data_IF_673016848052
#
_entry.id   IF_673016848052
#
_cell.length_a   1.000
_cell.length_b   1.000
_cell.length_c   1.000
_cell.angle_alpha   90.00
_cell.angle_beta   90.00
_cell.angle_gamma   90.00
#
_symmetry.space_group_name_H-M   'P 1'
#
loop_
_entity.id
_entity.type
_entity.pdbx_description
1 polymer ?
#
# COMPACT_ATOMS: atom_id res chain seq x y z
N UNK A 1 1.48 -3.98 -4.55
CA UNK A 1 2.47 -4.94 -4.63
C UNK A 1 2.68 -6.32 -5.51
N UNK A 2 3.68 -7.34 -5.77
CA UNK A 2 3.71 -8.06 -6.33
C UNK A 2 4.43 -8.90 -5.57
N UNK A 3 3.96 -9.94 -5.01
CA UNK A 3 4.45 -11.45 -4.81
C UNK A 3 4.75 -12.53 -5.48
N UNK A 4 5.97 -12.82 -5.79
CA UNK A 4 6.65 -13.52 -6.86
C UNK A 4 6.08 -14.98 -6.38
N UNK A 5 6.30 -16.17 -7.03
CA UNK A 5 6.42 -17.54 -6.73
C UNK A 5 7.58 -17.76 -5.58
N UNK A 6 8.90 -17.42 -5.89
CA UNK A 6 9.63 -17.52 -4.75
C UNK A 6 9.87 -16.29 -3.81
N UNK A 7 9.06 -15.87 -3.23
CA UNK A 7 9.22 -14.41 -2.66
C UNK A 7 9.26 -15.36 -1.07
N UNK A 8 10.15 -14.97 0.16
CA UNK A 8 10.55 -15.72 1.13
C UNK A 8 9.54 -14.89 2.09
N UNK A 9 8.51 -16.13 2.71
CA UNK A 9 7.24 -15.45 3.26
C UNK A 9 7.30 -15.77 4.68
N UNK A 10 8.21 -15.28 6.10
CA UNK A 10 8.12 -15.39 7.12
C UNK A 10 7.03 -14.71 7.78
N UNK A 11 7.34 -14.58 9.20
CA UNK A 11 6.79 -13.78 10.07
C UNK A 11 6.58 -12.36 9.73
N UNK A 12 8.21 -12.28 9.51
CA UNK A 12 8.54 -10.79 9.42
C UNK A 12 7.82 -10.01 8.20
N UNK A 13 8.20 -11.23 6.93
CA UNK A 13 7.53 -10.95 5.35
C UNK A 13 5.89 -10.16 5.55
N UNK A 14 5.17 -11.06 6.51
CA UNK A 14 3.65 -10.71 6.96
C UNK A 14 3.62 -9.70 7.82
N UNK A 15 4.36 -9.56 8.81
CA UNK A 15 4.24 -8.37 9.53
C UNK A 15 4.76 -6.99 8.84
N UNK A 16 5.23 -7.27 7.81
CA UNK A 16 6.00 -6.04 7.09
C UNK A 16 4.87 -5.90 6.23
N UNK A 17 4.19 -6.54 5.23
CA UNK A 17 2.93 -6.79 4.68
C UNK A 17 1.44 -5.86 5.46
N UNK A 18 1.16 -6.32 6.93
CA UNK A 18 0.86 -5.55 7.78
C UNK A 18 0.93 -4.15 8.00
N UNK A 19 2.06 -4.10 8.02
CA UNK A 19 2.42 -2.50 8.60
C UNK A 19 2.24 -1.69 7.71
N UNK A 20 2.91 -2.14 6.20
CA UNK A 20 2.81 -1.50 5.17
C UNK A 20 1.39 -0.88 4.45
N UNK A 21 0.39 -1.64 4.98
CA UNK A 21 -1.11 -1.72 4.89
C UNK A 21 -2.10 -1.29 5.81
N UNK A 22 -1.86 -1.23 7.39
CA UNK A 22 -2.61 -1.39 8.29
C UNK A 22 -2.11 -0.04 9.17
N UNK A 23 -0.88 0.23 9.23
CA UNK A 23 -0.08 1.67 10.07
C UNK A 23 -1.27 2.44 9.91
N UNK A 24 -1.73 3.02 10.80
CA UNK A 24 -2.40 4.77 10.76
C UNK A 24 -3.49 4.31 10.24
N UNK A 25 -4.39 2.99 10.84
CA UNK A 25 -5.59 2.73 9.94
C UNK A 25 -5.48 2.48 8.65
N UNK A 26 -4.02 2.50 7.86
CA UNK A 26 -4.38 2.49 6.48
C UNK A 26 -4.53 3.88 5.98
N UNK A 27 -4.45 4.71 6.53
CA UNK A 27 -4.75 6.23 5.97
C UNK A 27 -3.35 6.29 5.52
N UNK A 28 -2.40 6.14 4.90
CA UNK A 28 -1.38 6.81 4.50
C UNK A 28 -0.99 6.81 2.96
N UNK A 29 -0.73 7.71 2.69
CA UNK A 29 -0.54 8.00 0.98
C UNK A 29 0.19 6.58 0.21
N UNK A 30 1.27 6.17 1.04
CA UNK A 30 1.97 5.54 0.84
C UNK A 30 1.66 3.82 1.46
N UNK A 31 0.46 3.68 1.25
CA UNK A 31 -0.06 2.67 2.09
C UNK A 31 -0.08 1.34 1.05
N UNK A 32 -0.26 -0.12 1.79
CA UNK A 32 -0.04 -1.02 0.09
C UNK A 32 -1.63 -0.83 -0.07
N UNK A 33 -2.50 -1.03 -0.77
CA UNK A 33 -3.65 -0.98 -1.08
C UNK A 33 -3.76 -2.21 -2.20
N UNK A 34 -3.28 -2.82 -2.79
CA UNK A 34 -3.77 -3.48 -4.18
C UNK A 34 -2.22 -4.94 -3.83
N UNK A 35 -2.26 -6.12 -3.32
CA UNK A 35 -1.58 -7.10 -3.08
C UNK A 35 -1.94 -8.31 -4.53
N UNK A 36 -1.02 -8.31 -5.15
CA UNK A 36 -1.11 -9.31 -6.32
C UNK A 36 -0.23 -10.35 -6.04
N UNK A 37 -0.88 -11.43 -5.80
CA UNK A 37 0.07 -12.62 -5.44
C UNK A 37 0.52 -13.81 -6.37
N UNK A 38 1.52 -14.62 -6.71
CA UNK A 38 1.26 -15.31 -7.42
C UNK A 38 1.13 -16.58 -6.61
N UNK A 39 -0.09 -17.32 -7.87
CA UNK A 39 -1.22 -18.40 -7.57
C UNK A 39 -0.52 -19.40 -6.80
N UNK A 40 0.44 -20.07 -6.64
CA UNK A 40 1.19 -20.70 -5.74
C UNK A 40 1.41 -20.83 -4.61
N UNK A 41 1.59 -18.97 -4.36
CA UNK A 41 1.79 -19.28 -3.07
C UNK A 41 0.27 -18.04 -2.20
N UNK A 42 -0.97 -18.18 -3.44
CA UNK A 42 -1.74 -17.42 -3.05
C UNK A 42 -2.58 -17.87 -1.65
N UNK A 43 -3.07 -18.78 -1.31
CA UNK A 43 -3.13 -19.35 -0.24
C UNK A 43 -2.38 -19.30 1.74
N UNK A 44 -1.36 -19.47 1.28
CA UNK A 44 -0.32 -19.28 2.18
C UNK A 44 -0.49 -17.35 2.40
N UNK A 45 -0.28 -16.76 1.26
CA UNK A 45 -0.54 -15.60 1.91
C UNK A 45 -1.83 -15.16 2.73
N UNK A 46 -2.52 -15.63 1.98
CA UNK A 46 -3.92 -15.54 2.48
C UNK A 46 -4.17 -15.66 3.55
N UNK A 47 -3.77 -16.94 4.55
CA UNK A 47 -3.62 -17.27 5.74
C UNK A 47 -2.32 -16.82 6.90
N UNK A 48 -1.42 -16.49 5.95
CA UNK A 48 -0.49 -16.02 6.71
C UNK A 48 -0.57 -14.26 7.14
N UNK A 49 -1.51 -13.81 6.36
CA UNK A 49 -1.31 -11.97 6.49
C UNK A 49 -2.77 -12.25 7.20
N UNK A 50 -3.71 -13.15 7.09
CA UNK A 50 -4.83 -12.86 7.94
C UNK A 50 -4.33 -13.81 9.44
N UNK A 51 -3.29 -14.15 9.85
CA UNK A 51 -2.90 -14.77 11.14
C UNK A 51 -2.44 -13.48 11.57
N UNK A 52 -1.61 -12.87 10.76
CA UNK A 52 -1.16 -11.64 11.64
C UNK A 52 -2.21 -10.51 12.00
N UNK A 53 -2.91 -10.06 11.17
CA UNK A 53 -3.91 -9.52 11.39
C UNK A 53 -5.14 -9.66 12.44
N UNK A 54 -5.41 -10.96 12.91
CA UNK A 54 -6.10 -11.82 14.16
C UNK A 54 -5.74 -11.33 15.09
N UNK A 55 -4.20 -11.14 15.53
CA UNK A 55 -3.42 -10.85 16.30
C UNK A 55 -3.41 -9.62 16.89
N UNK A 56 -4.35 -8.59 16.04
CA UNK A 56 -3.93 -7.11 16.09
C UNK A 56 -5.33 -6.50 16.71
N UNK A 57 -5.55 -5.63 18.28
CA UNK A 57 -6.05 -5.06 18.66
C UNK A 57 -6.67 -3.46 18.25
N UNK A 58 -7.48 -3.82 18.25
CA UNK A 58 -8.61 -2.60 17.22
C UNK A 58 -9.23 -1.70 19.07
N UNK A 59 -8.20 0.20 19.01
CA UNK A 59 -9.46 0.28 20.09
C UNK A 59 -8.44 1.61 20.02
N UNK A 60 -8.48 2.45 21.37
CA UNK A 60 -8.22 3.57 21.15
C UNK A 60 -6.82 3.79 21.77
N UNK A 61 -6.19 4.56 20.70
CA UNK A 61 -5.12 4.66 20.69
C UNK A 61 -4.02 5.17 21.22
N UNK A 62 -4.42 5.66 22.57
CA UNK A 62 -3.83 6.12 23.62
C UNK A 62 -3.32 5.17 24.82
N UNK A 63 -3.87 3.88 24.58
CA UNK A 63 -3.65 2.74 25.14
C UNK A 63 -2.73 1.55 24.58
N UNK A 64 -1.80 1.41 25.49
CA UNK A 64 -0.68 0.44 25.38
C UNK A 64 -0.97 -0.84 24.50
N UNK A 65 -1.98 -1.60 24.43
CA UNK A 65 -2.55 -2.70 23.68
C UNK A 65 -2.96 -2.61 22.57
N UNK A 66 -3.54 -1.08 22.22
CA UNK A 66 -3.81 -0.87 20.93
C UNK A 66 -3.14 -0.98 19.94
N UNK A 67 -2.95 -1.63 18.84
CA UNK A 67 -2.25 -1.77 17.49
C UNK A 67 -2.66 -0.94 16.01
N UNK A 68 -4.31 -0.53 16.05
CA UNK A 68 -5.01 0.05 15.15
C UNK A 68 -5.73 1.19 15.59
N UNK A 69 -5.76 2.10 15.73
CA UNK A 69 -6.84 2.85 16.15
C UNK A 69 -8.42 3.70 15.48
N UNK A 70 -8.67 4.34 15.05
CA UNK A 70 -10.22 4.83 14.42
C UNK A 70 -9.71 5.59 13.02
N UNK A 71 -10.61 5.00 12.26
CA UNK A 71 -10.15 6.28 10.83
C UNK A 71 -10.49 7.55 11.38
N UNK A 72 -9.87 8.64 10.33
CA UNK A 72 -9.97 10.14 10.84
C UNK A 72 -11.28 10.64 11.10
N UNK A 73 -12.19 10.15 10.37
CA UNK A 73 -13.89 10.26 10.62
C UNK A 73 -14.97 9.61 10.03
N UNK A 74 -15.92 10.18 10.28
CA UNK A 74 -17.37 9.17 9.81
C UNK A 74 -17.57 9.04 8.66
N UNK A 75 -17.08 10.48 7.16
CA UNK A 75 -17.08 10.43 6.05
C UNK A 75 -16.09 8.93 5.71
N UNK A 76 -14.82 9.05 5.83
CA UNK A 76 -13.89 8.22 5.81
C UNK A 76 -14.53 6.53 6.15
N UNK A 77 -14.75 6.33 7.74
CA UNK A 77 -15.43 5.38 8.06
C UNK A 77 -16.38 4.78 6.52
N UNK A 78 -17.35 5.51 6.12
CA UNK A 78 -18.75 5.51 5.19
C UNK A 78 -17.64 5.16 4.10
N UNK A 79 -16.75 5.19 3.71
CA UNK A 79 -16.31 5.35 2.47
C UNK A 79 -15.71 3.41 2.77
N UNK A 80 -14.37 3.45 3.14
CA UNK A 80 -14.50 2.35 3.63
C UNK A 80 -15.24 0.92 3.38
N UNK A 81 -16.35 1.02 4.42
CA UNK A 81 -17.65 0.23 4.74
C UNK A 81 -18.03 -0.23 3.17
N UNK A 82 -18.56 1.06 2.81
CA UNK A 82 -19.00 0.93 1.40
C UNK A 82 -18.29 -0.02 0.37
N UNK A 83 -17.20 0.68 0.19
CA UNK A 83 -16.61 -0.39 -0.67
C UNK A 83 -16.07 -2.15 -0.38
N UNK A 84 -16.48 -2.15 1.04
CA UNK A 84 -15.84 -3.49 1.89
C UNK A 84 -17.41 -3.85 1.43
N UNK A 85 -19.05 -3.20 1.23
CA UNK A 85 -19.82 -3.64 1.27
C UNK A 85 -20.44 -3.94 -0.05
N UNK A 86 -19.99 -3.39 -1.09
CA UNK A 86 -19.93 -3.70 -2.53
C UNK A 86 -19.03 -5.13 -2.94
N UNK A 87 -18.13 -5.00 -2.94
CA UNK A 87 -16.83 -6.17 -2.78
C UNK A 87 -17.52 -7.88 -2.04
N UNK A 88 -18.09 -7.09 -0.69
CA UNK A 88 -19.26 -8.48 -0.12
C UNK A 88 -20.77 -8.95 -1.17
N UNK A 89 -21.32 -7.68 -1.91
CA UNK A 89 -22.20 -7.53 -2.79
C UNK A 89 -21.91 -8.32 -4.13
N UNK A 90 -20.51 -7.99 -4.50
CA UNK A 90 -20.21 -9.02 -5.76
C UNK A 90 -20.28 -10.26 -5.82
N UNK A 91 -19.96 -11.00 -4.44
CA UNK A 91 -19.71 -12.42 -4.07
C UNK A 91 -18.38 -12.60 -3.56
N UNK A 92 -17.11 -11.19 -3.36
CA UNK A 92 -16.14 -11.36 -3.00
C UNK A 92 -16.18 -11.55 -1.51
N UNK A 93 -15.20 -12.71 -1.16
CA UNK A 93 -15.04 -13.33 0.18
C UNK A 93 -14.07 -12.40 1.08
N UNK A 94 -14.84 -11.72 2.12
CA UNK A 94 -14.44 -10.75 2.90
C UNK A 94 -14.18 -11.37 4.03
N UNK A 95 -12.65 -11.20 4.37
CA UNK A 95 -12.25 -11.46 6.04
C UNK A 95 -12.10 -10.26 7.08
N UNK A 96 -13.00 -9.70 8.07
CA UNK A 96 -12.68 -9.05 8.92
C UNK A 96 -11.83 -9.78 10.32
N UNK A 97 -10.93 -9.26 10.29
CA UNK A 97 -9.73 -9.71 11.01
C UNK A 97 -9.24 -8.76 12.41
N UNK A 98 -8.86 -9.08 13.98
CA UNK A 98 -8.46 -8.61 14.46
C UNK A 98 -9.35 -8.71 15.98
N UNK A 99 -9.41 -8.07 17.07
CA UNK A 99 -9.82 -8.18 18.21
C UNK A 99 -10.19 -6.80 18.70
N UNK A 100 -11.30 -6.41 19.16
CA UNK A 100 -12.20 -5.07 19.57
C UNK A 100 -11.43 -5.32 21.48
N UNK A 101 -11.19 -4.53 21.74
CA UNK A 101 -10.51 -4.08 22.82
C UNK A 101 -11.79 -3.36 24.04
N UNK A 102 -12.48 -2.68 23.10
CA UNK A 102 -13.83 -2.20 23.70
C UNK A 102 -14.93 -2.05 22.55
N UNK A 103 -15.97 -3.01 22.76
CA UNK A 103 -17.23 -2.89 21.87
C UNK A 103 -17.98 -1.81 21.87
N UNK A 104 -17.96 -1.23 22.85
CA UNK A 104 -18.81 -0.05 23.32
C UNK A 104 -18.26 1.13 22.39
N UNK A 105 -17.21 1.34 22.71
CA UNK A 105 -16.19 2.12 22.18
C UNK A 105 -16.24 2.04 20.44
N UNK A 106 -16.24 0.96 19.99
CA UNK A 106 -16.21 0.71 18.48
C UNK A 106 -17.31 0.74 17.95
N UNK A 107 -18.44 0.51 18.50
CA UNK A 107 -19.61 0.60 17.95
C UNK A 107 -20.21 2.13 17.71
N UNK A 108 -19.74 2.86 18.42
CA UNK A 108 -20.18 4.28 18.47
C UNK A 108 -19.01 5.71 17.99
N UNK A 109 -17.68 4.82 17.71
CA UNK A 109 -16.43 5.68 17.31
C UNK A 109 -15.82 5.67 15.51
N UNK A 110 -15.42 5.37 15.30
CA UNK A 110 -14.69 5.91 13.79
C UNK A 110 -14.16 4.32 13.34
N UNK A 111 -14.29 3.00 13.86
CA UNK A 111 -13.29 1.91 13.88
C UNK A 111 -14.21 0.90 12.34
N UNK A 112 -12.68 0.55 12.21
CA UNK A 112 -13.24 -0.79 11.15
C UNK A 112 -12.07 -1.46 11.25
N UNK A 113 -12.32 -2.77 11.47
CA UNK A 113 -11.38 -4.25 11.72
C UNK A 113 -10.40 -4.07 10.06
N UNK A 114 -8.79 -4.32 10.70
CA UNK A 114 -8.25 -4.81 9.19
C UNK A 114 -9.33 -5.66 8.48
N UNK A 115 -9.57 -5.23 7.20
CA UNK A 115 -10.49 -6.10 5.96
C UNK A 115 -9.60 -6.74 5.24
N UNK A 116 -9.47 -8.12 4.78
CA UNK A 116 -8.91 -8.89 4.02
C UNK A 116 -10.23 -9.15 2.42
N UNK A 117 -9.40 -8.46 1.23
CA UNK A 117 -10.68 -8.88 0.23
C UNK A 117 -10.15 -9.99 -0.52
N UNK A 118 -10.55 -11.54 -0.54
CA UNK A 118 -10.09 -11.88 -1.66
C UNK A 118 -10.43 -12.37 -2.31
N UNK A 119 -9.93 -12.12 -3.71
CA UNK A 119 -9.98 -12.12 -5.27
C UNK A 119 -10.96 -11.34 -5.89
N UNK A 120 -11.29 -9.73 -5.26
CA UNK A 120 -12.33 -9.37 -6.28
C UNK A 120 -12.20 -8.53 -7.71
N UNK A 121 -13.30 -8.46 -8.08
CA UNK A 121 -12.96 -8.15 -9.92
C UNK A 121 -11.92 -6.76 -9.33
N UNK A 122 -11.34 -6.68 -10.62
CA UNK A 122 -10.66 -5.48 -10.61
C UNK A 122 -11.21 -4.28 -10.90
N UNK A 123 -12.82 -3.99 -11.27
CA UNK A 123 -13.23 -3.00 -11.66
C UNK A 123 -14.01 -2.67 -10.33
N UNK A 124 -14.07 -3.04 -9.03
CA UNK A 124 -14.74 -2.67 -8.25
C UNK A 124 -13.72 -1.43 -7.24
N UNK A 125 -14.36 -0.77 -6.53
CA UNK A 125 -13.72 0.54 -6.47
C UNK A 125 -12.73 0.54 -4.86
N UNK A 126 -12.88 -0.93 -4.46
CA UNK A 126 -11.43 -1.37 -3.29
C UNK A 126 -10.70 -1.56 -4.25
N UNK A 127 -10.44 -1.73 -5.87
CA UNK A 127 -9.10 -2.35 -6.03
C UNK A 127 -9.05 -1.37 -6.97
N UNK A 128 -9.84 -0.66 -7.94
CA UNK A 128 -9.81 0.43 -8.61
C UNK A 128 -9.57 1.89 -7.93
N UNK A 129 -10.26 2.32 -7.10
CA UNK A 129 -9.91 3.62 -6.27
C UNK A 129 -9.31 3.34 -4.73
N UNK A 130 -8.77 4.21 -4.36
CA UNK A 130 -8.12 4.50 -2.93
C UNK A 130 -9.11 4.41 -2.18
N UNK A 131 -9.05 3.77 -1.30
CA UNK A 131 -9.51 3.09 0.02
C UNK A 131 -9.10 4.27 0.87
N UNK A 132 -7.87 4.39 1.87
CA UNK A 132 -7.64 5.34 2.19
C UNK A 132 -7.84 4.93 3.78
N UNK A 133 -7.68 3.68 3.90
CA UNK A 133 -8.26 3.05 5.54
C UNK A 133 -7.96 1.65 5.31
N UNK A 134 -8.40 0.49 6.42
CA UNK A 134 -8.33 -0.56 6.65
C UNK A 134 -8.61 -2.00 5.79
N UNK A 135 -8.47 -1.72 4.52
CA UNK A 135 -9.05 -2.95 3.77
C UNK A 135 -7.72 -2.88 2.40
N UNK A 136 -7.61 -4.04 2.28
CA UNK A 136 -6.67 -4.86 1.54
C UNK A 136 -7.65 -5.76 0.49
N UNK A 137 -7.58 -5.22 -0.46
CA UNK A 137 -7.82 -6.78 -2.20
C UNK A 137 -6.57 -7.18 -2.36
N UNK A 138 -6.59 -8.78 -1.81
CA UNK A 138 -5.78 -9.40 -2.21
C UNK A 138 -5.96 -10.54 -3.82
N UNK A 139 -5.30 -10.31 -4.43
CA UNK A 139 -5.79 -10.72 -6.10
C UNK A 139 -4.43 -12.04 -6.19
N UNK A 140 -4.09 -12.94 -7.27
CA UNK A 140 -3.64 -13.72 -7.91
C UNK A 140 -3.51 -13.58 -8.85
N UNK A 141 -2.45 -14.23 -9.61
CA UNK A 141 -1.52 -13.82 -10.43
C UNK A 141 -1.27 -15.27 -11.40
N UNK A 142 -0.82 -15.45 -12.20
CA UNK A 142 0.16 -16.89 -13.02
C UNK A 142 0.83 -16.53 -13.77
N UNK A 143 1.15 -15.22 -14.34
CA UNK A 143 2.53 -14.63 -14.96
C UNK A 143 2.78 -13.65 -14.41
N UNK A 144 4.06 -12.97 -13.94
CA UNK A 144 4.55 -11.71 -14.01
C UNK A 144 4.02 -10.30 -14.55
N UNK A 145 4.12 -10.75 -16.10
CA UNK A 145 3.73 -9.64 -17.00
C UNK A 145 1.82 -9.24 -17.01
N UNK A 146 1.36 -10.36 -16.77
CA UNK A 146 -0.15 -10.31 -15.97
C UNK A 146 0.37 -9.28 -14.93
N UNK A 147 0.76 -9.70 -13.99
CA UNK A 147 0.96 -8.89 -12.91
C UNK A 147 1.46 -7.05 -12.84
N UNK A 148 2.15 -7.48 -13.56
CA UNK A 148 2.56 -6.12 -14.19
C UNK A 148 1.48 -5.35 -14.86
N UNK A 149 0.97 -5.52 -15.67
CA UNK A 149 0.05 -5.00 -16.29
C UNK A 149 -0.81 -4.60 -15.40
N UNK A 150 -1.89 -5.28 -14.61
CA UNK A 150 -2.81 -5.30 -13.73
C UNK A 150 -1.92 -4.32 -12.52
N UNK A 151 -1.15 -4.21 -12.42
CA UNK A 151 -0.99 -3.38 -11.37
C UNK A 151 -0.30 -2.15 -11.62
N UNK A 152 -0.18 -1.54 -13.16
CA UNK A 152 -0.15 -0.56 -14.30
C UNK A 152 -1.76 -0.19 -14.23
N UNK A 153 -2.68 -0.87 -14.68
CA UNK A 153 -4.02 -0.36 -14.87
C UNK A 153 -4.64 0.17 -13.64
N UNK A 154 -4.21 1.67 -13.37
CA UNK A 154 -4.80 2.62 -12.06
C UNK A 154 -4.12 3.93 -12.63
N UNK A 155 -5.12 4.25 -12.27
CA UNK A 155 -4.75 6.22 -12.13
C UNK A 155 -3.77 6.88 -11.25
N UNK A 156 -3.12 5.50 -10.47
CA UNK A 156 -2.10 6.12 -9.28
C UNK A 156 -0.64 5.70 -9.79
N UNK A 157 0.04 5.76 -8.98
CA UNK A 157 1.46 5.74 -9.27
C UNK A 157 2.31 5.55 -8.53
N UNK A 158 1.84 6.35 -7.06
CA UNK A 158 3.13 6.66 -5.84
C UNK A 158 3.73 5.88 -5.62
N UNK A 159 3.39 4.76 -4.39
CA UNK A 159 4.60 3.26 -4.41
C UNK A 159 4.05 2.10 -4.97
N UNK A 160 5.25 1.47 -4.81
CA UNK A 160 5.08 0.10 -5.65
C UNK A 160 6.12 -1.18 -4.56
N UNK A 161 5.83 -2.29 -4.42
CA UNK A 161 6.83 -3.07 -4.21
C UNK A 161 6.95 -4.64 -4.81
N UNK A 162 7.89 -4.78 -5.03
CA UNK A 162 8.14 -6.33 -5.22
C UNK A 162 8.76 -7.51 -4.03
N UNK A 163 8.25 -8.40 -4.25
CA UNK A 163 8.70 -9.64 -3.13
C UNK A 163 8.99 -10.93 -3.85
N UNK A 164 10.32 -11.12 -3.84
CA UNK A 164 10.80 -11.92 -4.90
C UNK A 164 12.68 -12.57 -4.01
N UNK A 165 12.95 -13.17 -3.82
CA UNK A 165 14.32 -13.59 -3.61
C UNK A 165 15.45 -13.43 -4.94
N UNK A 166 15.01 -13.34 -6.10
CA UNK A 166 15.63 -12.96 -7.01
C UNK A 166 16.14 -11.81 -7.37
N UNK A 167 17.04 -11.40 -7.07
CA UNK A 167 17.63 -9.31 -7.09
C UNK A 167 17.61 -9.31 -8.76
N UNK A 168 17.39 -10.04 -9.65
CA UNK A 168 17.12 -9.61 -11.11
C UNK A 168 16.21 -9.48 -11.60
N UNK A 169 15.21 -11.06 -11.45
CA UNK A 169 14.23 -10.28 -11.47
C UNK A 169 13.26 -9.32 -10.73
N UNK A 170 13.87 -8.71 -9.35
CA UNK A 170 12.88 -7.51 -8.74
C UNK A 170 13.09 -7.10 -9.37
N UNK A 171 14.68 -6.01 -9.82
CA UNK A 171 14.85 -5.03 -10.92
C UNK A 171 13.91 -4.99 -11.91
N UNK A 172 13.62 -6.09 -12.61
CA UNK A 172 13.21 -6.36 -14.02
C UNK A 172 11.80 -5.97 -13.90
N UNK A 173 11.09 -6.09 -12.85
CA UNK A 173 9.57 -5.91 -12.31
C UNK A 173 9.57 -4.60 -11.92
N UNK A 174 10.69 -4.29 -11.31
CA UNK A 174 10.57 -2.76 -10.48
C UNK A 174 10.66 -1.38 -11.75
N UNK A 175 11.20 -1.88 -13.06
CA UNK A 175 11.47 -1.14 -13.96
C UNK A 175 10.42 -0.71 -15.06
N UNK A 176 9.73 -1.66 -14.43
CA UNK A 176 8.17 -2.07 -15.89
C UNK A 176 6.70 -1.01 -14.59
N UNK A 177 7.51 -1.00 -13.27
CA UNK A 177 5.74 -0.98 -12.81
C UNK A 177 6.07 1.02 -12.64
N UNK A 178 4.63 1.42 -12.84
CA UNK A 178 4.93 2.96 -13.29
C UNK A 178 4.13 3.75 -11.48
N UNK A 179 5.06 3.44 -10.67
CA UNK A 179 5.21 4.05 -9.76
C UNK A 179 6.46 4.80 -9.43
N UNK A 180 6.08 6.40 -8.29
CA UNK A 180 7.57 6.74 -7.86
C UNK A 180 8.51 6.07 -7.36
N UNK A 181 8.25 5.18 -6.28
CA UNK A 181 8.85 4.28 -5.47
C UNK A 181 8.55 3.24 -5.37
N UNK A 182 9.89 2.17 -5.49
CA UNK A 182 9.31 0.69 -5.40
C UNK A 182 10.35 0.15 -4.41
N UNK A 183 9.68 -0.40 -3.30
CA UNK A 183 10.10 -0.91 -2.30
C UNK A 183 10.34 -2.74 -2.19
N UNK A 184 11.70 -3.36 -1.67
CA UNK A 184 12.12 -4.71 -2.43
C UNK A 184 11.81 -5.48 -1.30
N UNK A 185 10.80 -6.31 -0.37
CA UNK A 185 10.91 -7.28 0.22
C UNK A 185 10.62 -6.26 1.69
N UNK A 186 10.18 -5.50 1.23
CA UNK A 186 8.68 -4.56 2.25
C UNK A 186 8.21 -3.60 2.00
N UNK A 187 7.16 -2.64 2.33
CA UNK A 187 6.32 -1.90 1.92
C UNK A 187 6.79 -0.30 3.06
N UNK A 188 6.17 0.32 2.38
CA UNK A 188 5.85 1.69 3.14
C UNK A 188 6.73 2.50 4.30
N UNK A 189 6.38 3.31 5.41
CA UNK A 189 7.38 3.82 5.87
C UNK A 189 8.37 3.31 6.63
N UNK A 190 8.59 1.97 7.34
CA UNK A 190 9.17 1.16 7.60
C UNK A 190 10.57 0.94 6.93
N UNK A 191 10.08 1.06 5.53
CA UNK A 191 11.26 0.91 4.30
C UNK A 191 11.62 2.13 3.72
N UNK A 192 11.73 3.36 3.99
CA UNK A 192 11.67 4.40 3.09
C UNK A 192 13.19 4.58 3.16
N UNK A 193 13.55 4.56 2.35
CA UNK A 193 15.17 5.37 2.32
C UNK A 193 15.06 6.80 1.79
N UNK A 194 15.39 7.75 3.13
CA UNK A 194 15.50 8.90 3.04
C UNK A 194 16.58 9.90 1.97
N UNK A 195 17.28 9.27 1.54
CA UNK A 195 18.34 9.54 0.52
C UNK A 195 18.06 9.52 -0.63
N UNK A 196 16.90 8.97 -1.13
CA UNK A 196 16.07 8.82 -2.55
C UNK A 196 14.95 9.52 -2.56
N UNK A 197 14.62 10.40 -3.67
CA UNK A 197 13.73 11.04 -4.05
C UNK A 197 12.25 10.13 -4.42
N UNK A 198 11.26 10.75 -3.99
CA UNK A 198 10.00 10.36 -3.47
C UNK A 198 8.96 11.13 -4.13
N UNK A 199 8.00 10.46 -4.51
CA UNK A 199 6.72 11.40 -5.16
C UNK A 199 5.95 10.34 -6.46
N UNK A 200 5.22 10.64 -6.68
CA UNK A 200 4.57 10.20 -8.14
C UNK A 200 4.80 10.06 -9.57
N UNK A 201 3.77 9.31 -9.87
CA UNK A 201 3.49 9.72 -11.30
C UNK A 201 1.73 9.62 -11.40
N UNK A 202 1.27 9.51 -12.56
CA UNK A 202 0.03 9.72 -12.78
C UNK A 202 -0.34 10.44 -12.03
N UNK A 203 -1.86 10.18 -11.15
CA UNK A 203 -2.52 11.38 -10.81
C UNK A 203 -1.92 11.10 -9.30
N UNK A 204 -1.34 10.72 -9.29
CA UNK A 204 -0.79 10.69 -7.81
C UNK A 204 0.36 11.72 -7.58
N UNK A 205 0.29 12.92 -9.10
CA UNK A 205 1.30 13.78 -8.37
C UNK A 205 2.50 14.18 -9.39
N UNK A 206 3.19 15.63 -9.19
CA UNK A 206 4.16 15.72 -10.05
C UNK A 206 5.24 15.97 -8.76
N UNK A 207 6.56 16.41 -8.91
CA UNK A 207 7.83 16.91 -8.20
C UNK A 207 8.19 15.73 -7.65
N UNK A 208 8.88 16.05 -6.50
CA UNK A 208 10.17 15.11 -5.36
C UNK A 208 10.24 15.50 -4.31
N UNK A 209 9.92 14.71 -3.37
CA UNK A 209 10.03 15.35 -1.89
C UNK A 209 11.65 14.39 -1.51
N UNK A 210 12.21 14.39 -0.27
CA UNK A 210 13.31 13.57 0.09
C UNK A 210 14.17 13.77 -0.96
N UNK A 211 15.76 13.71 -0.54
CA UNK A 211 17.12 13.25 -1.51
C UNK A 211 17.43 14.79 -1.88
N UNK A 212 18.30 14.62 -2.89
CA UNK A 212 18.53 16.03 -3.53
C UNK A 212 18.20 16.72 -4.47
N UNK A 213 16.82 15.96 -4.51
CA UNK A 213 15.83 16.65 -5.46
C UNK A 213 14.49 17.19 -4.65
N UNK A 214 14.59 16.67 -3.66
CA UNK A 214 13.90 17.78 -2.57
C UNK A 214 14.34 18.57 -2.17
N UNK A 215 15.65 18.98 -1.76
CA UNK A 215 16.10 20.13 -2.14
C UNK A 215 15.92 20.92 -2.58
N UNK A 216 16.34 20.97 -4.00
CA UNK A 216 16.48 21.18 -5.21
C UNK A 216 15.32 22.18 -5.44
N UNK A 217 13.80 21.62 -5.36
CA UNK A 217 12.31 22.03 -5.04
C UNK A 217 12.38 23.54 -4.32
N UNK A 218 13.20 23.85 -3.19
CA UNK A 218 13.29 24.89 -2.55
C UNK A 218 14.22 26.16 -2.76
N UNK A 219 15.08 26.44 -4.33
CA UNK A 219 15.71 27.11 -4.53
C UNK A 219 15.00 27.48 -5.90
N UNK A 220 15.58 28.70 -5.62
CA UNK A 220 15.18 29.75 -7.01
C UNK A 220 16.40 29.35 -8.06
N UNK A 221 16.08 29.37 -9.56
CA UNK A 221 16.43 29.15 -10.21
C UNK A 221 17.29 30.65 -10.72
N UNK A 222 18.15 31.30 -11.23
CA UNK A 222 18.46 32.63 -11.67
C UNK A 222 19.49 32.04 -13.01
N UNK A 223 19.06 32.52 -14.16
CA UNK A 223 20.18 32.82 -15.23
C UNK A 223 20.79 34.25 -15.65
N UNK A 224 22.21 33.95 -15.57
CA UNK A 224 23.19 34.81 -16.24
C UNK A 224 23.38 34.92 -17.94
N UNK A 225 22.97 35.58 -18.60
CA UNK A 225 23.41 35.67 -20.10
C UNK A 225 24.29 36.47 -20.71
N UNK A 226 25.02 36.36 -21.24
CA UNK A 226 25.95 37.17 -21.64
C UNK A 226 26.13 37.10 -23.66
N UNK A 227 25.95 38.27 -24.34
CA UNK A 227 26.20 37.72 -25.45
C UNK A 227 27.64 37.89 -26.08
N UNK A 228 28.27 38.64 -25.24
CA UNK A 228 30.17 38.84 -25.30
C UNK A 228 31.13 38.36 -24.84
N UNK A 229 30.69 37.40 -24.39
CA UNK A 229 32.01 36.51 -24.04
C UNK A 229 32.41 36.70 -22.60
N UNK A 230 31.69 37.96 -22.62
CA UNK A 230 31.88 38.11 -20.64
C UNK A 230 32.38 37.31 -19.18
N UNK A 231 31.67 36.19 -19.42
CA UNK A 231 31.76 35.05 -18.31
C UNK A 231 32.54 34.16 -18.76
N UNK A 232 33.75 34.49 -19.79
CA UNK A 232 35.12 33.30 -19.44
C UNK A 232 36.35 34.44 -19.25
#
# INVERSE_FOLDING_TARGET
>A
AIVCADARLDDKAFMNMYLGTFMSSGQICMALKRLYVHRSRYDEVVEGLSAVCNRMVVGDGLLPETNMGPVNNAKQLKTVTDMIGQARASGAEVRECGQVLDEALYRNGFFQKPALVFNPDQSLDIVAEEQFGPALPIMPFDTEDEAIRRANETRYGLCSSVWTEDRGRALVISRQLEAGYTYLNNHGPTAQDFRGPFGGFKDSGFGRNLGYEGVVQFQGHHSISSVSGWLL
#
